data_IF_507550140701
#
_entry.id   IF_507550140701
#
_cell.length_a   1.000
_cell.length_b   1.000
_cell.length_c   1.000
_cell.angle_alpha   90.00
_cell.angle_beta   90.00
_cell.angle_gamma   90.00
#
_symmetry.space_group_name_H-M   'P 1'
#
loop_
_entity.id
_entity.type
_entity.pdbx_description
1 polymer ?
#
# COMPACT_ATOMS: atom_id res chain seq x y z
N UNK A 1 3.70 0.93 -28.80
CA UNK A 1 5.13 1.42 -28.88
C UNK A 1 4.62 2.82 -27.42
N UNK A 2 3.66 3.59 -27.56
CA UNK A 2 3.33 4.59 -26.15
C UNK A 2 2.84 3.86 -25.06
N UNK A 3 1.74 3.30 -25.27
CA UNK A 3 1.16 1.97 -24.02
C UNK A 3 1.71 1.53 -23.14
N UNK A 4 3.09 1.11 -23.73
CA UNK A 4 3.72 0.14 -22.71
C UNK A 4 4.54 1.28 -22.37
N UNK A 5 5.49 2.27 -22.92
CA UNK A 5 6.09 3.34 -21.95
C UNK A 5 5.03 3.40 -20.53
N UNK A 6 3.37 3.78 -21.15
CA UNK A 6 2.92 4.41 -19.83
C UNK A 6 2.89 3.44 -18.89
N UNK A 7 2.56 2.20 -19.87
CA UNK A 7 2.75 1.08 -17.91
C UNK A 7 3.66 1.05 -17.40
N UNK A 8 5.18 1.34 -17.99
CA UNK A 8 6.01 1.07 -17.44
C UNK A 8 6.35 2.42 -16.27
N UNK A 9 6.01 3.63 -17.34
CA UNK A 9 6.17 5.10 -16.13
C UNK A 9 5.15 4.33 -15.13
N UNK A 10 4.26 3.80 -15.24
CA UNK A 10 3.25 3.94 -14.00
C UNK A 10 3.64 2.69 -12.98
N UNK A 11 4.63 1.51 -13.05
CA UNK A 11 5.19 0.93 -12.85
C UNK A 11 6.32 1.46 -11.59
N UNK A 12 7.04 2.23 -12.49
CA UNK A 12 7.92 3.19 -11.79
C UNK A 12 7.56 3.81 -10.57
N UNK A 13 6.73 4.47 -11.03
CA UNK A 13 5.33 5.79 -10.05
C UNK A 13 5.16 4.85 -8.64
N UNK A 14 4.40 4.01 -8.77
CA UNK A 14 3.82 2.98 -7.81
C UNK A 14 4.95 2.30 -6.66
N UNK A 15 6.37 1.91 -7.18
CA UNK A 15 7.46 1.64 -6.70
C UNK A 15 7.94 2.54 -6.13
N UNK A 16 7.98 4.13 -6.50
CA UNK A 16 8.41 5.41 -6.03
C UNK A 16 7.45 5.39 -4.89
N UNK A 17 6.10 5.62 -4.69
CA UNK A 17 5.18 6.08 -3.92
C UNK A 17 5.12 4.78 -3.20
N UNK A 18 5.91 4.13 -2.71
CA UNK A 18 5.75 2.56 -1.65
C UNK A 18 7.39 3.53 -0.32
N UNK A 19 8.00 4.31 -1.06
CA UNK A 19 8.91 5.11 -0.53
C UNK A 19 8.72 5.92 0.60
N UNK A 20 7.70 6.94 -0.50
CA UNK A 20 6.72 7.79 0.01
C UNK A 20 6.19 7.49 1.19
N UNK A 21 4.85 6.49 1.26
CA UNK A 21 4.24 6.07 1.82
C UNK A 21 5.12 5.47 3.51
N UNK A 22 6.26 5.28 3.27
CA UNK A 22 7.35 4.56 4.37
C UNK A 22 7.69 5.71 5.11
N UNK A 23 7.83 6.41 4.33
CA UNK A 23 8.34 7.82 5.36
C UNK A 23 7.30 8.52 6.10
N UNK A 24 6.10 8.90 5.08
CA UNK A 24 4.98 8.96 5.91
C UNK A 24 4.53 8.29 6.70
N UNK A 25 4.46 7.41 7.23
CA UNK A 25 4.35 6.64 8.34
C UNK A 25 5.17 6.67 9.41
N UNK A 26 6.70 6.79 8.88
CA UNK A 26 7.77 7.17 9.77
C UNK A 26 7.58 8.61 10.29
N UNK A 27 6.84 9.50 9.45
CA UNK A 27 7.21 11.26 10.33
C UNK A 27 5.81 11.08 11.18
N UNK A 28 4.89 10.34 10.87
CA UNK A 28 3.60 10.13 11.70
C UNK A 28 4.18 8.77 13.38
N UNK A 29 5.30 8.56 13.72
CA UNK A 29 5.53 8.25 14.71
C UNK A 29 5.18 6.33 14.27
N UNK A 30 4.78 5.86 12.92
CA UNK A 30 4.97 4.31 12.90
C UNK A 30 5.61 3.52 11.99
N UNK A 31 6.21 2.72 12.96
CA UNK A 31 6.92 1.88 12.24
C UNK A 31 6.57 0.52 11.43
N UNK A 32 5.87 1.45 10.43
CA UNK A 32 5.08 0.42 9.45
C UNK A 32 5.84 0.08 7.75
N UNK A 33 6.31 -1.25 8.16
CA UNK A 33 7.07 -1.52 7.06
C UNK A 33 6.19 -2.16 5.71
N UNK A 34 6.79 -1.07 4.37
CA UNK A 34 5.87 -1.30 3.34
C UNK A 34 6.81 -1.92 1.84
N UNK A 35 5.99 -2.67 1.52
CA UNK A 35 6.29 -3.86 0.60
C UNK A 35 5.51 -3.85 -0.90
N UNK A 36 6.05 -3.03 -1.97
CA UNK A 36 5.18 -3.40 -3.43
C UNK A 36 5.56 -4.21 -4.13
N UNK A 37 4.96 -4.75 -4.65
CA UNK A 37 4.95 -6.10 -5.32
C UNK A 37 4.27 -6.80 -6.13
N UNK A 38 3.93 -7.77 -7.08
CA UNK A 38 3.73 -7.98 -8.09
C UNK A 38 4.10 -7.74 -9.58
N UNK A 39 3.59 -7.78 -11.17
CA UNK A 39 4.22 -8.07 -11.76
C UNK A 39 4.11 -6.59 -12.20
N UNK A 40 3.00 -5.74 -12.21
CA UNK A 40 3.17 -4.31 -11.96
C UNK A 40 3.25 -3.25 -10.84
N UNK A 41 3.78 -3.86 -9.88
CA UNK A 41 3.75 -3.03 -8.36
C UNK A 41 2.31 -2.80 -7.89
N UNK A 42 1.11 -3.76 -8.81
CA UNK A 42 -0.61 -3.12 -7.93
C UNK A 42 -0.84 -3.80 -6.67
N UNK A 43 0.32 -4.26 -6.11
CA UNK A 43 0.27 -4.81 -4.56
C UNK A 43 1.20 -3.68 -3.56
N UNK A 44 0.37 -3.84 -2.35
CA UNK A 44 1.04 -3.28 -1.67
C UNK A 44 0.83 -4.37 -0.28
N UNK A 45 2.06 -4.55 1.06
CA UNK A 45 1.76 -5.02 1.93
C UNK A 45 2.56 -3.98 2.97
N UNK A 46 1.51 -3.87 4.17
CA UNK A 46 1.86 -2.95 5.30
C UNK A 46 2.13 -3.98 6.52
N UNK A 47 3.46 -3.85 7.55
CA UNK A 47 3.57 -4.82 8.37
C UNK A 47 3.87 -4.03 9.43
N UNK A 48 2.88 -4.19 10.40
CA UNK A 48 3.23 -3.71 11.64
C UNK A 48 2.39 -4.22 12.82
N UNK A 49 3.24 -4.21 13.92
CA UNK A 49 2.64 -5.29 15.14
C UNK A 49 1.41 -4.83 15.42
N UNK A 50 0.81 -3.06 15.69
CA UNK A 50 -0.46 -2.69 16.08
C UNK A 50 -1.08 -2.75 14.71
N UNK A 51 -0.90 -3.19 14.05
CA UNK A 51 -1.85 -3.68 12.42
C UNK A 51 -3.23 -4.83 13.34
N UNK A 52 -4.09 -4.57 13.57
CA UNK A 52 -5.69 -5.36 14.26
C UNK A 52 -6.66 -4.55 13.75
N UNK A 53 -8.02 -5.07 13.85
CA UNK A 53 -9.34 -4.37 13.37
C UNK A 53 -9.59 -3.27 13.12
N UNK A 54 -8.82 -2.36 14.59
CA UNK A 54 -9.37 -0.94 14.53
C UNK A 54 -8.63 0.02 13.82
N UNK A 55 -7.34 -0.39 13.71
CA UNK A 55 -6.30 -0.01 12.31
C UNK A 55 -6.71 -0.19 10.63
N UNK A 56 -7.47 -1.57 10.71
CA UNK A 56 -8.12 -1.81 9.26
C UNK A 56 -8.98 -0.93 9.20
N UNK A 57 -10.12 -1.36 10.11
CA UNK A 57 -11.33 0.07 10.27
C UNK A 57 -11.17 1.26 10.09
N UNK A 58 -10.45 2.38 10.83
CA UNK A 58 -9.53 3.25 10.24
C UNK A 58 -9.01 3.79 9.11
N UNK A 59 -7.97 2.46 8.79
CA UNK A 59 -7.34 2.83 7.12
C UNK A 59 -8.22 2.80 6.13
N UNK A 60 -9.50 1.96 6.07
CA UNK A 60 -9.98 2.17 4.69
C UNK A 60 -11.17 3.44 5.00
N UNK A 61 -11.15 3.71 6.16
CA UNK A 61 -11.80 5.36 5.88
C UNK A 61 -11.24 6.32 6.09
N UNK A 62 -9.69 5.98 5.48
CA UNK A 62 -8.55 6.95 5.63
C UNK A 62 -8.58 7.64 4.02
N UNK A 63 -8.05 9.11 4.03
CA UNK A 63 -7.54 9.26 2.42
C UNK A 63 -6.80 8.77 1.90
N UNK A 64 -5.38 8.10 2.58
CA UNK A 64 -4.20 7.78 2.36
C UNK A 64 -5.46 5.88 1.46
N UNK A 65 -5.68 5.48 2.04
CA UNK A 65 -6.19 4.29 1.13
C UNK A 65 -6.79 4.44 0.15
N UNK A 66 -7.84 5.52 -0.49
CA UNK A 66 -8.47 6.22 -1.28
C UNK A 66 -7.62 6.30 -2.00
N UNK A 67 -6.51 7.13 -1.84
CA UNK A 67 -4.91 7.56 -2.42
C UNK A 67 -4.65 6.32 -3.23
N UNK A 68 -4.41 5.69 -2.15
CA UNK A 68 -3.42 4.19 -3.02
C UNK A 68 -4.37 3.57 -4.00
N UNK A 69 -5.76 3.43 -3.45
CA UNK A 69 -6.66 3.25 -4.33
C UNK A 69 -6.26 3.66 -6.14
N UNK A 70 -6.20 5.26 -5.96
CA UNK A 70 -6.53 6.04 -7.18
C UNK A 70 -4.76 5.85 -7.73
N UNK A 71 -3.71 5.63 -7.41
CA UNK A 71 -2.41 5.24 -7.63
C UNK A 71 -2.44 4.12 -8.31
N UNK A 72 -3.47 3.27 -8.39
CA UNK A 72 -3.55 1.76 -9.30
C UNK A 72 -3.30 1.01 -8.64
N UNK A 73 -2.68 0.59 -6.97
CA UNK A 73 -2.96 -0.09 -6.16
C UNK A 73 -4.15 -1.13 -6.07
N UNK A 74 -4.25 -2.41 -6.67
CA UNK A 74 -5.22 -3.83 -6.53
C UNK A 74 -5.60 -4.15 -5.41
N UNK A 75 -4.81 -4.51 -5.11
CA UNK A 75 -4.49 -4.80 -3.45
C UNK A 75 -3.78 -4.43 -2.65
N UNK A 76 -3.95 -4.44 -0.60
CA UNK A 76 -3.53 -3.79 0.53
C UNK A 76 -3.64 -4.85 0.94
N UNK A 77 -2.19 -5.72 1.19
CA UNK A 77 -2.16 -6.47 2.20
C UNK A 77 -1.88 -5.89 3.53
N UNK A 78 -2.45 -6.21 4.98
CA UNK A 78 -2.53 -5.46 6.13
C UNK A 78 -1.73 -6.56 7.12
N UNK A 79 -0.93 -6.94 7.71
CA UNK A 79 -0.48 -7.66 8.54
C UNK A 79 0.28 -7.02 9.70
N UNK A 80 0.24 -7.86 11.37
CA UNK A 80 1.08 -7.87 12.20
C UNK A 80 2.67 -8.44 12.42
N UNK A 81 3.05 -8.93 11.20
CA UNK A 81 3.77 -9.78 11.19
C UNK A 81 4.04 -11.17 12.22
N UNK A 82 2.69 -11.77 12.51
CA UNK A 82 2.52 -12.58 13.36
C UNK A 82 1.25 -13.62 12.61
N UNK A 83 0.05 -13.45 13.01
CA UNK A 83 -1.13 -14.11 12.97
C UNK A 83 -1.95 -13.58 12.28
N UNK A 84 -1.99 -11.88 12.42
CA UNK A 84 -3.35 -10.75 11.50
C UNK A 84 -2.77 -10.52 10.65
N UNK A 85 -3.81 -10.99 9.75
CA UNK A 85 -4.05 -10.55 8.24
C UNK A 85 -5.31 -9.98 7.95
N UNK A 86 -5.16 -9.06 6.68
CA UNK A 86 -6.30 -8.59 6.22
C UNK A 86 -6.17 -8.06 4.97
N UNK A 87 -6.76 -8.04 3.84
CA UNK A 87 -6.66 -7.91 2.50
C UNK A 87 -8.18 -6.21 2.04
N UNK A 88 -7.66 -5.43 1.55
CA UNK A 88 -8.51 -4.52 1.02
C UNK A 88 -8.34 -4.59 -0.70
N UNK A 89 -9.35 -4.62 -1.08
CA UNK A 89 -9.35 -4.38 -2.41
C UNK A 89 -10.26 -4.20 -2.71
N UNK A 90 -10.70 -3.40 -4.34
CA UNK A 90 -11.73 -2.82 -5.02
C UNK A 90 -12.65 -4.02 -6.09
N UNK A 91 -13.68 -3.56 -5.94
CA UNK A 91 -14.28 -4.45 -7.25
C UNK A 91 -14.44 -3.21 -8.50
#
# INVERSE_FOLDING_TARGET
IKKAEDEKAEIIVRKAYGKLLREHFLDNGMNIKVRIHGSKNTYATLTYSLIGDVFVHNFKKSTLCNEMHEMGFQRIYLNDGYDYSYYIYWK
#
